data_IF_126258583073
#
_entry.id   IF_126258583073
#
_cell.length_a   1.000
_cell.length_b   1.000
_cell.length_c   1.000
_cell.angle_alpha   90.00
_cell.angle_beta   90.00
_cell.angle_gamma   90.00
#
_symmetry.space_group_name_H-M   'P 1'
#
loop_
_entity.id
_entity.type
_entity.pdbx_description
1 polymer ?
#
# COMPACT_ATOMS: atom_id res chain seq x y z
N UNK A 1 20.19 -2.90 24.06
CA UNK A 1 20.98 -2.16 23.04
C UNK A 1 19.49 -1.93 22.14
N UNK A 2 19.07 -0.45 21.97
CA UNK A 2 18.08 0.23 21.06
C UNK A 2 18.42 0.78 20.14
N UNK A 3 18.52 0.42 18.93
CA UNK A 3 19.32 1.28 17.70
C UNK A 3 17.99 1.79 17.60
N UNK A 4 18.63 3.33 17.00
CA UNK A 4 18.07 4.30 17.02
C UNK A 4 18.03 4.69 15.43
N UNK A 5 16.96 4.08 14.89
CA UNK A 5 16.76 3.93 13.28
C UNK A 5 16.38 5.61 12.89
N UNK A 6 17.65 6.08 12.16
CA UNK A 6 17.47 7.10 11.62
C UNK A 6 15.93 8.01 11.44
N UNK A 7 15.65 9.03 11.79
CA UNK A 7 14.37 9.75 11.71
C UNK A 7 13.73 10.13 10.01
N UNK A 8 14.91 10.08 9.41
CA UNK A 8 13.95 9.85 7.81
C UNK A 8 13.81 8.70 7.16
N UNK A 9 14.07 6.89 8.53
CA UNK A 9 13.64 5.76 7.26
C UNK A 9 11.86 5.71 7.61
N UNK A 10 11.10 6.11 6.80
CA UNK A 10 10.21 5.37 6.41
C UNK A 10 9.77 4.24 6.48
N UNK A 11 8.71 3.61 8.05
CA UNK A 11 8.35 2.53 8.06
C UNK A 11 7.15 2.03 7.34
N UNK A 12 7.16 0.80 6.77
CA UNK A 12 6.09 0.14 6.23
C UNK A 12 5.93 -0.61 7.37
N UNK A 13 4.49 -1.30 6.90
CA UNK A 13 3.87 -2.22 7.47
C UNK A 13 3.96 -3.45 6.88
N UNK A 14 4.19 -4.84 7.63
CA UNK A 14 4.74 -5.96 7.10
C UNK A 14 3.65 -6.89 6.26
N UNK A 15 3.47 -7.31 5.29
CA UNK A 15 2.13 -7.59 4.68
C UNK A 15 1.74 -8.90 5.77
N UNK A 16 2.98 -9.75 6.43
CA UNK A 16 2.69 -11.05 7.07
C UNK A 16 2.09 -10.89 8.17
N UNK A 17 2.89 -9.93 9.12
CA UNK A 17 2.54 -9.70 10.33
C UNK A 17 2.13 -8.12 11.11
N UNK A 18 2.53 -7.09 10.04
CA UNK A 18 1.80 -5.63 10.68
C UNK A 18 2.60 -5.10 11.25
N UNK A 19 3.79 -5.74 11.16
CA UNK A 19 5.33 -4.92 12.16
C UNK A 19 5.88 -3.85 11.24
N UNK A 20 6.25 -3.34 11.89
CA UNK A 20 7.18 -2.08 11.16
C UNK A 20 8.38 -2.71 10.67
N UNK A 21 8.66 -2.19 9.50
CA UNK A 21 9.27 -3.25 8.17
C UNK A 21 10.77 -1.92 7.87
N UNK A 22 11.80 -2.30 8.37
CA UNK A 22 12.82 -1.33 7.44
C UNK A 22 13.23 -1.08 5.90
N UNK A 23 13.40 -0.24 5.92
CA UNK A 23 12.76 0.25 4.05
C UNK A 23 13.94 0.85 3.47
N UNK A 24 15.12 0.15 2.32
CA UNK A 24 15.92 0.68 1.86
C UNK A 24 15.38 1.39 0.61
N UNK A 25 14.83 2.96 0.61
CA UNK A 25 14.67 3.53 0.05
C UNK A 25 15.20 3.49 -1.47
N UNK A 26 16.43 3.08 -1.61
CA UNK A 26 17.51 3.15 -2.95
C UNK A 26 16.83 1.51 -3.44
N UNK A 27 16.52 0.71 -2.98
CA UNK A 27 16.29 -0.56 -3.74
C UNK A 27 15.05 -1.01 -3.66
N UNK A 28 13.96 -0.02 -3.03
CA UNK A 28 12.75 -0.22 -2.88
C UNK A 28 11.92 -1.51 -2.12
N UNK A 29 13.06 -1.91 -1.53
CA UNK A 29 13.01 -3.45 -0.98
C UNK A 29 12.71 -3.23 0.65
N UNK A 30 11.39 -3.88 1.53
CA UNK A 30 11.34 -3.24 3.18
C UNK A 30 11.74 -4.62 3.07
N UNK A 31 12.29 -4.57 4.61
CA UNK A 31 12.79 -6.07 5.40
C UNK A 31 12.26 -6.14 7.09
N UNK A 32 11.37 -7.06 7.16
CA UNK A 32 10.56 -7.51 8.65
C UNK A 32 12.07 -7.40 9.45
N UNK A 33 11.63 -6.51 10.31
CA UNK A 33 12.83 -6.02 11.77
C UNK A 33 12.47 -7.34 12.91
N UNK A 34 11.38 -8.29 12.45
CA UNK A 34 10.64 -9.05 13.70
C UNK A 34 11.05 -10.69 13.41
N UNK A 35 12.00 -11.15 14.59
CA UNK A 35 12.62 -11.75 14.76
C UNK A 35 12.49 -13.37 14.24
N UNK A 36 11.04 -13.48 13.90
CA UNK A 36 10.28 -14.88 13.15
C UNK A 36 9.91 -14.53 11.86
N UNK A 37 9.69 -12.82 11.29
CA UNK A 37 9.05 -12.92 10.05
C UNK A 37 10.44 -12.82 9.14
N UNK A 38 11.27 -12.06 9.41
CA UNK A 38 12.65 -11.36 8.68
C UNK A 38 12.33 -11.61 6.92
N UNK A 39 11.69 -11.40 6.23
CA UNK A 39 10.52 -11.11 4.89
C UNK A 39 11.32 -10.47 4.31
N UNK A 40 11.89 -10.40 3.21
CA UNK A 40 11.94 -8.71 2.46
C UNK A 40 10.93 -9.16 1.32
N UNK A 41 10.01 -7.60 1.60
CA UNK A 41 9.08 -7.47 0.70
C UNK A 41 9.55 -6.27 -0.21
N UNK A 42 8.97 -6.41 -1.34
CA UNK A 42 8.99 -5.11 -2.11
C UNK A 42 7.76 -4.07 -1.90
N UNK A 43 8.59 -2.69 -2.12
CA UNK A 43 7.29 -1.44 -1.30
C UNK A 43 6.33 -1.14 -1.85
N UNK A 44 6.40 -1.45 -3.18
CA UNK A 44 5.43 -0.84 -4.16
C UNK A 44 4.14 -1.44 -4.06
N UNK A 45 4.75 -3.14 -3.92
CA UNK A 45 3.53 -3.97 -4.02
C UNK A 45 3.10 -4.84 -2.88
N UNK A 46 4.26 -4.96 -1.60
CA UNK A 46 3.88 -5.69 -0.51
C UNK A 46 3.80 -6.77 -0.55
N UNK A 47 4.25 -7.63 -1.85
CA UNK A 47 4.64 -9.31 -1.88
C UNK A 47 6.14 -9.32 -1.62
N UNK A 48 6.10 -10.72 -1.65
CA UNK A 48 7.66 -11.12 -1.83
C UNK A 48 8.58 -10.42 -2.70
N UNK A 49 9.86 -10.29 -2.07
CA UNK A 49 10.75 -10.19 -3.09
C UNK A 49 10.81 -10.24 -4.43
N UNK A 50 11.27 -9.73 -5.62
CA UNK A 50 11.38 -9.78 -7.01
C UNK A 50 12.66 -9.51 -7.51
N UNK A 51 13.16 -10.41 -8.50
CA UNK A 51 14.21 -10.40 -8.80
C UNK A 51 14.14 -9.91 -10.54
N UNK A 52 13.40 -8.67 -10.25
CA UNK A 52 12.94 -8.13 -11.62
C UNK A 52 11.74 -6.92 -11.57
N UNK A 53 11.27 -6.79 -12.92
CA UNK A 53 10.04 -5.74 -12.72
C UNK A 53 9.18 -5.44 -12.07
N UNK A 54 8.60 -4.55 -11.21
CA UNK A 54 7.94 -5.17 -10.19
C UNK A 54 6.13 -5.10 -11.16
N UNK A 55 5.57 -6.25 -10.59
CA UNK A 55 4.29 -6.28 -11.42
C UNK A 55 3.07 -5.79 -11.29
N UNK A 56 3.60 -4.64 -10.27
CA UNK A 56 2.44 -3.61 -9.67
C UNK A 56 2.59 -2.78 -11.01
N UNK A 57 2.50 -2.99 -12.47
CA UNK A 57 1.84 -1.93 -13.15
C UNK A 57 0.55 -1.37 -12.23
N UNK A 58 0.39 0.05 -11.78
CA UNK A 58 -0.19 0.76 -11.14
C UNK A 58 -2.00 0.54 -11.35
N UNK A 59 -2.30 -0.23 -10.83
CA UNK A 59 -3.84 -0.20 -10.91
C UNK A 59 -4.03 1.43 -11.17
N UNK A 60 -4.08 1.66 -12.54
CA UNK A 60 -4.17 2.75 -13.42
C UNK A 60 -5.96 2.03 -14.05
N UNK A 61 -6.89 1.74 -13.24
CA UNK A 61 -8.02 2.27 -12.91
C UNK A 61 -7.99 3.68 -11.88
N UNK A 62 -8.48 4.39 -12.75
CA UNK A 62 -9.05 5.58 -12.05
C UNK A 62 -10.15 4.92 -11.94
N UNK A 63 -10.84 4.97 -10.82
CA UNK A 63 -12.36 4.45 -10.11
C UNK A 63 -12.26 5.84 -10.27
N UNK A 64 -12.79 6.36 -11.18
CA UNK A 64 -13.97 7.58 -11.21
C UNK A 64 -14.44 7.30 -10.51
N UNK A 65 -14.46 7.73 -9.32
CA UNK A 65 -15.64 7.82 -8.11
C UNK A 65 -16.82 8.95 -9.23
N UNK A 66 -17.14 8.79 -9.90
CA UNK A 66 -18.65 9.19 -10.71
C UNK A 66 -19.33 9.90 -9.23
N UNK A 67 -18.98 11.21 -9.07
CA UNK A 67 -18.99 11.78 -8.08
C UNK A 67 -20.84 12.28 -8.03
N UNK A 68 -21.81 11.60 -7.86
CA UNK A 68 -23.38 11.50 -8.62
C UNK A 68 -23.66 13.07 -8.43
N UNK A 69 -23.52 13.49 -9.46
CA UNK A 69 -23.99 15.45 -9.21
C UNK A 69 -25.48 15.38 -8.64
N UNK A 70 -25.77 16.10 -7.83
CA UNK A 70 -26.86 16.51 -7.11
C UNK A 70 -27.92 16.60 -8.75
N UNK A 71 -29.11 16.07 -8.62
CA UNK A 71 -30.12 15.98 -9.90
C UNK A 71 -29.77 15.01 -11.05
N UNK A 72 -28.74 14.27 -11.16
CA UNK A 72 -28.41 13.33 -12.23
C UNK A 72 -30.26 12.58 -11.91
N UNK A 73 -30.47 12.03 -13.06
CA UNK A 73 -31.30 10.68 -13.82
C UNK A 73 -31.37 9.32 -12.55
N UNK A 74 -29.94 9.21 -11.72
CA UNK A 74 -30.02 7.94 -10.91
C UNK A 74 -29.91 8.40 -10.10
N UNK A 75 -29.43 9.78 -9.29
CA UNK A 75 -30.11 10.73 -8.03
C UNK A 75 -31.50 10.93 -7.50
N UNK A 76 -32.23 11.28 -8.58
CA UNK A 76 -33.88 11.54 -8.91
C UNK A 76 -34.76 10.52 -8.81
N UNK A 77 -34.02 8.90 -9.02
CA UNK A 77 -34.68 7.86 -9.41
C UNK A 77 -34.57 7.42 -7.87
N UNK A 78 -33.64 7.47 -7.28
CA UNK A 78 -33.96 6.93 -5.50
C UNK A 78 -34.56 7.82 -4.75
N UNK A 79 -34.98 9.12 -5.27
CA UNK A 79 -35.20 9.52 -4.04
C UNK A 79 -37.19 9.12 -4.35
N UNK A 80 -37.55 9.09 -5.73
CA UNK A 80 -38.98 8.40 -5.90
C UNK A 80 -39.24 7.30 -5.60
N UNK A 81 -38.42 6.56 -4.64
CA UNK A 81 -38.57 5.05 -3.80
C UNK A 81 -38.56 5.56 -2.32
N UNK A 82 -38.53 6.53 -2.08
CA UNK A 82 -38.97 6.52 -0.53
C UNK A 82 -40.81 7.49 -0.36
#
# INVERSE_FOLDING_TARGET
AGRSLAPTDRLYSCPKCTFASHVDSEKNVGTCTREGCQMEFCTYCLLAAHTGTCKITLLATPTKQKRTIVGSKQSKRNLRRL
#
